data_IF_664602490618
#
_entry.id   IF_664602490618
#
_cell.length_a   1.000
_cell.length_b   1.000
_cell.length_c   1.000
_cell.angle_alpha   90.00
_cell.angle_beta   90.00
_cell.angle_gamma   90.00
#
_symmetry.space_group_name_H-M   'P 1'
#
loop_
_entity.id
_entity.type
_entity.pdbx_description
1 polymer ?
#
# COMPACT_ATOMS: atom_id res chain seq x y z
N UNK A 1 9.30 -19.64 5.41
CA UNK A 1 10.37 -18.76 5.89
C UNK A 1 11.09 -17.72 5.23
N UNK A 2 11.21 -16.62 5.17
CA UNK A 2 11.82 -15.57 4.26
C UNK A 2 13.57 -16.12 4.42
N UNK A 3 14.51 -16.15 3.26
CA UNK A 3 15.48 -16.29 3.54
C UNK A 3 16.10 -15.04 3.48
N UNK A 4 17.91 -15.03 3.80
CA UNK A 4 18.86 -14.02 3.59
C UNK A 4 18.82 -13.73 2.49
N UNK A 5 18.63 -14.08 1.39
CA UNK A 5 18.64 -13.70 -0.32
C UNK A 5 17.44 -12.28 -0.07
N UNK A 6 16.61 -13.17 -0.32
CA UNK A 6 15.12 -12.19 -0.51
C UNK A 6 15.70 -10.87 0.76
N UNK A 7 15.68 -10.67 2.03
CA UNK A 7 15.61 -9.36 2.67
C UNK A 7 16.85 -8.51 1.84
N UNK A 8 18.13 -9.44 1.51
CA UNK A 8 18.84 -8.51 0.71
C UNK A 8 18.23 -8.02 -0.56
N UNK A 9 17.78 -9.12 -1.48
CA UNK A 9 17.11 -8.33 -2.20
C UNK A 9 16.37 -6.98 -2.33
N UNK A 10 15.11 -7.04 -1.15
CA UNK A 10 14.52 -6.14 -0.42
C UNK A 10 14.98 -4.76 0.07
N UNK A 11 16.52 -4.88 0.47
CA UNK A 11 16.81 -4.03 0.86
C UNK A 11 17.83 -3.26 0.09
N UNK A 12 18.40 -3.57 -1.63
CA UNK A 12 19.20 -3.44 -2.74
C UNK A 12 17.81 -2.84 -3.52
N UNK A 13 16.63 -3.71 -3.99
CA UNK A 13 16.02 -3.13 -4.91
C UNK A 13 14.44 -2.42 -4.37
N UNK A 14 14.53 -2.04 -3.32
CA UNK A 14 13.20 -1.72 -2.57
C UNK A 14 11.80 -2.28 -2.58
N UNK A 15 11.48 -3.53 -3.18
CA UNK A 15 10.84 -4.85 -3.71
C UNK A 15 11.00 -6.39 -3.96
N UNK A 16 10.35 -6.66 -3.33
CA UNK A 16 10.17 -8.70 -3.63
C UNK A 16 8.79 -9.05 -4.10
N UNK A 17 8.63 -10.11 -5.01
CA UNK A 17 7.62 -10.97 -5.09
C UNK A 17 7.82 -11.85 -4.16
N UNK A 18 7.25 -12.67 -3.18
CA UNK A 18 6.79 -13.95 -2.34
C UNK A 18 5.94 -14.36 -2.92
N UNK A 19 6.47 -16.09 -3.37
CA UNK A 19 5.79 -16.92 -4.16
C UNK A 19 4.78 -17.76 -3.19
N UNK A 20 3.67 -17.72 -2.89
CA UNK A 20 3.37 -19.05 -2.05
C UNK A 20 3.06 -18.50 -0.46
N UNK A 21 3.46 -17.19 0.04
CA UNK A 21 3.50 -16.91 1.17
C UNK A 21 2.29 -16.25 1.81
N UNK A 22 0.82 -16.76 0.86
CA UNK A 22 -0.04 -16.29 1.41
C UNK A 22 -1.13 -17.47 1.73
N UNK A 23 -1.28 -18.09 3.26
CA UNK A 23 -2.15 -19.36 2.86
C UNK A 23 -3.69 -18.99 2.22
N UNK A 24 -4.59 -19.53 1.53
CA UNK A 24 -5.36 -19.69 1.23
C UNK A 24 -6.58 -18.92 2.13
N UNK A 25 -6.98 -19.43 3.31
CA UNK A 25 -7.45 -19.11 4.26
C UNK A 25 -7.65 -17.64 4.86
N UNK A 26 -6.33 -17.11 4.57
CA UNK A 26 -6.42 -15.30 4.54
C UNK A 26 -6.94 -14.76 3.58
N UNK A 27 -6.66 -15.61 2.38
CA UNK A 27 -7.33 -14.55 1.41
C UNK A 27 -9.08 -14.92 1.11
N UNK A 28 -9.33 -16.45 1.28
CA UNK A 28 -10.43 -16.44 1.61
C UNK A 28 -11.82 -15.55 3.10
N UNK A 29 -11.06 -15.33 4.19
CA UNK A 29 -11.23 -14.01 4.80
C UNK A 29 -10.92 -12.86 4.38
N UNK A 30 -9.86 -12.40 3.31
CA UNK A 30 -10.11 -11.25 2.38
C UNK A 30 -11.23 -10.65 1.88
N UNK A 31 -11.74 -11.97 1.42
CA UNK A 31 -12.98 -11.86 -0.05
C UNK A 31 -14.20 -11.65 1.10
N UNK A 32 -14.49 -12.35 1.86
CA UNK A 32 -15.30 -12.37 2.73
C UNK A 32 -15.39 -10.90 3.50
N UNK A 33 -14.16 -10.42 3.78
CA UNK A 33 -14.24 -9.30 4.63
C UNK A 33 -14.30 -8.08 3.44
N UNK A 34 -14.40 -7.69 2.49
CA UNK A 34 -14.52 -7.25 1.17
C UNK A 34 -15.89 -7.36 0.87
N UNK A 35 -16.36 -8.51 0.82
CA UNK A 35 -17.93 -9.13 0.72
C UNK A 35 -19.03 -8.19 1.44
N UNK A 36 -18.29 -8.17 3.11
CA UNK A 36 -19.22 -7.31 3.99
C UNK A 36 -18.79 -6.18 4.11
N UNK A 37 -17.84 -5.29 3.81
CA UNK A 37 -17.35 -3.95 3.67
C UNK A 37 -18.47 -3.22 2.62
N UNK A 38 -18.23 -3.74 1.13
CA UNK A 38 -19.34 -3.48 0.58
C UNK A 38 -20.93 -3.59 0.74
N UNK A 39 -21.22 -4.18 1.62
CA UNK A 39 -22.87 -3.69 1.69
C UNK A 39 -22.49 -2.90 3.00
N UNK A 40 -21.88 -2.63 3.75
CA UNK A 40 -21.79 -1.77 5.29
C UNK A 40 -20.68 -0.77 4.84
N UNK A 41 -20.60 -0.07 3.47
CA UNK A 41 -19.13 0.89 4.06
C UNK A 41 -18.76 1.39 5.39
N UNK A 42 -17.54 1.69 5.45
CA UNK A 42 -17.30 2.37 6.68
C UNK A 42 -17.30 3.60 6.42
N UNK A 43 -16.36 4.64 7.56
CA UNK A 43 -15.88 5.86 7.44
C UNK A 43 -15.10 6.31 6.26
N UNK A 44 -14.18 5.48 5.78
CA UNK A 44 -13.21 5.60 4.71
C UNK A 44 -13.25 5.06 3.72
N UNK A 45 -14.58 4.88 3.07
CA UNK A 45 -14.89 4.41 2.07
C UNK A 45 -14.50 5.56 1.12
N UNK A 46 -13.94 5.09 -0.32
CA UNK A 46 -13.85 5.89 -1.18
C UNK A 46 -14.22 5.11 -2.98
N UNK A 47 -15.02 6.27 -3.28
CA UNK A 47 -15.63 5.48 -4.44
C UNK A 47 -14.88 6.56 -5.78
N UNK A 48 -13.78 5.96 -6.48
CA UNK A 48 -13.15 6.93 -7.70
C UNK A 48 -13.51 6.64 -8.85
N UNK A 49 -14.71 5.95 -8.97
CA UNK A 49 -15.56 5.58 -10.26
C UNK A 49 -15.54 6.76 -10.89
N UNK A 50 -15.16 7.59 -12.29
CA UNK A 50 -15.62 8.24 -13.06
C UNK A 50 -17.02 8.70 -13.22
N UNK A 51 -17.37 9.60 -13.26
CA UNK A 51 -18.77 9.98 -13.48
C UNK A 51 -19.09 9.78 -14.66
N UNK A 52 -20.41 8.96 -14.97
CA UNK A 52 -21.10 7.98 -15.77
C UNK A 52 -20.60 7.31 -16.62
N UNK A 53 -19.55 6.94 -15.58
CA UNK A 53 -18.62 5.34 -16.08
C UNK A 53 -19.36 4.76 -15.22
N UNK A 54 -19.72 2.59 -16.42
CA UNK A 54 -20.31 1.83 -15.71
C UNK A 54 -19.28 0.83 -14.71
N UNK A 55 -18.53 0.45 -15.27
CA UNK A 55 -17.25 -0.25 -14.38
C UNK A 55 -17.00 0.88 -13.02
N UNK A 56 -16.39 0.01 -11.91
CA UNK A 56 -16.26 0.35 -10.77
C UNK A 56 -14.68 0.82 -10.25
N UNK A 57 -14.23 1.63 -9.58
CA UNK A 57 -13.32 1.59 -9.05
C UNK A 57 -13.73 1.80 -7.09
N UNK A 58 -13.50 1.67 -6.49
CA UNK A 58 -14.02 1.56 -5.18
C UNK A 58 -12.60 0.67 -4.15
N UNK A 59 -12.47 1.65 -3.13
CA UNK A 59 -11.49 1.33 -1.54
C UNK A 59 -12.16 1.56 -0.51
N UNK A 60 -11.57 1.15 1.02
CA UNK A 60 -11.46 1.19 2.01
C UNK A 60 -9.95 1.13 2.77
N UNK A 61 -10.35 2.03 3.61
CA UNK A 61 -8.97 1.53 5.02
C UNK A 61 -9.29 1.75 5.96
N UNK A 62 -8.29 1.30 6.93
CA UNK A 62 -9.00 0.99 8.46
C UNK A 62 -10.25 0.42 8.59
N UNK A 63 -9.93 -0.71 8.09
CA UNK A 63 -11.95 -1.11 7.87
C UNK A 63 -11.45 -2.58 9.14
N UNK A 64 -10.65 -3.07 9.35
CA UNK A 64 -10.62 -4.39 10.28
C UNK A 64 -11.07 -3.50 11.87
N UNK A 65 -11.09 -2.54 12.18
CA UNK A 65 -12.02 -2.56 13.28
C UNK A 65 -13.09 -2.64 13.62
N UNK A 66 -14.09 -2.88 12.42
CA UNK A 66 -15.43 -3.14 11.89
C UNK A 66 -15.83 -4.59 11.28
N UNK A 67 -14.47 -5.07 10.79
CA UNK A 67 -14.55 -6.13 10.13
C UNK A 67 -13.71 -7.38 10.25
N UNK A 68 -14.42 -8.51 10.94
CA UNK A 68 -13.55 -9.40 11.88
C UNK A 68 -12.74 -10.13 11.23
N UNK A 69 -12.92 -10.42 10.24
CA UNK A 69 -11.93 -11.19 8.92
C UNK A 69 -10.99 -10.83 8.75
N UNK A 70 -10.83 -8.86 8.68
CA UNK A 70 -9.49 -8.31 8.82
C UNK A 70 -8.70 -8.15 9.55
N UNK A 71 -9.49 -7.77 10.80
CA UNK A 71 -8.93 -8.68 12.41
C UNK A 71 -8.31 -9.60 12.45
N UNK A 72 -8.20 -10.84 12.17
CA UNK A 72 -8.26 -12.11 12.24
C UNK A 72 -7.14 -12.07 11.09
N UNK A 73 -6.64 -11.54 10.01
CA UNK A 73 -5.83 -11.47 9.16
C UNK A 73 -4.84 -10.70 9.49
N UNK A 74 -4.91 -9.76 10.12
CA UNK A 74 -3.79 -8.76 10.73
C UNK A 74 -3.17 -9.17 11.78
N UNK A 75 -4.00 -10.19 12.59
CA UNK A 75 -3.43 -10.53 14.54
C UNK A 75 -2.54 -11.89 13.75
N UNK A 76 -3.35 -12.73 13.24
CA UNK A 76 -3.09 -14.19 13.20
C UNK A 76 -2.44 -14.66 11.60
N UNK A 77 -2.44 -13.66 10.72
CA UNK A 77 -1.47 -14.06 9.42
C UNK A 77 0.01 -13.96 9.44
N UNK A 78 0.47 -14.35 8.61
CA UNK A 78 2.23 -14.56 8.62
C UNK A 78 2.52 -12.91 8.33
N UNK A 79 1.57 -11.49 7.98
CA UNK A 79 2.09 -10.25 7.22
C UNK A 79 2.87 -9.78 8.26
N UNK A 80 2.66 -9.80 9.73
CA UNK A 80 3.57 -9.24 10.40
C UNK A 80 5.39 -9.55 10.89
N UNK A 81 5.44 -10.83 10.37
CA UNK A 81 6.23 -11.82 10.47
C UNK A 81 7.07 -11.42 9.28
N UNK A 82 6.61 -11.22 8.02
CA UNK A 82 7.22 -10.96 6.44
C UNK A 82 7.64 -9.61 6.76
N UNK A 83 6.96 -8.76 7.21
CA UNK A 83 6.92 -7.08 7.36
C UNK A 83 8.50 -6.72 8.02
N UNK A 84 8.60 -7.87 9.70
CA UNK A 84 9.42 -7.65 10.37
C UNK A 84 10.67 -7.62 9.66
N UNK A 85 10.97 -9.01 9.20
CA UNK A 85 11.83 -9.89 8.36
C UNK A 85 13.07 -9.15 7.21
N UNK A 86 11.68 -8.61 6.80
CA UNK A 86 11.93 -8.00 5.19
C UNK A 86 13.16 -6.48 6.14
N UNK A 87 11.95 -5.87 6.68
CA UNK A 87 12.41 -4.34 7.27
C UNK A 87 13.48 -4.65 8.43
N UNK A 88 13.82 -5.85 8.78
CA UNK A 88 14.90 -6.03 10.23
C UNK A 88 14.51 -5.42 11.19
N UNK A 89 13.17 -5.03 11.30
CA UNK A 89 12.77 -4.54 12.75
C UNK A 89 12.57 -5.30 13.84
N UNK A 90 13.06 -5.02 15.09
CA UNK A 90 12.45 -5.74 16.65
C UNK A 90 11.09 -6.22 16.30
N UNK A 91 10.26 -5.44 15.95
CA UNK A 91 8.78 -4.66 16.15
C UNK A 91 8.22 -5.03 14.78
N UNK A 92 7.12 -4.89 14.73
CA UNK A 92 5.62 -4.01 13.79
C UNK A 92 4.39 -3.62 14.17
N UNK A 93 4.01 -2.23 13.71
CA UNK A 93 2.92 -1.96 13.64
C UNK A 93 1.82 -2.18 12.35
N UNK A 94 1.02 -2.68 12.30
CA UNK A 94 0.31 -2.47 11.81
C UNK A 94 -0.79 -0.72 11.58
N UNK A 95 -0.10 0.29 11.20
CA UNK A 95 -0.66 1.43 10.72
C UNK A 95 -1.75 1.58 9.52
N UNK A 96 -2.18 0.96 8.88
CA UNK A 96 -2.98 1.09 8.04
C UNK A 96 -3.37 -0.23 7.06
N UNK A 97 -4.76 -0.65 6.97
CA UNK A 97 -5.16 -2.13 6.64
C UNK A 97 -6.01 -1.27 5.29
N UNK A 98 -5.83 -1.68 3.79
CA UNK A 98 -6.70 -1.30 2.86
C UNK A 98 -7.24 -2.17 2.21
N UNK A 99 -8.54 -2.74 1.23
CA UNK A 99 -8.65 -3.36 0.41
C UNK A 99 -9.26 -2.43 -1.14
N UNK A 100 -9.04 -2.70 -1.95
CA UNK A 100 -9.29 -2.22 -3.49
C UNK A 100 -10.11 -3.56 -3.75
N UNK A 101 -11.34 -3.01 -4.83
CA UNK A 101 -11.78 -3.50 -5.90
C UNK A 101 -11.92 -2.68 -7.28
N UNK A 102 -11.47 -3.05 -8.30
CA UNK A 102 -11.40 -2.59 -9.41
C UNK A 102 -12.10 -3.34 -10.70
N UNK A 103 -13.47 -2.88 -11.49
CA UNK A 103 -14.06 -4.08 -12.28
C UNK A 103 -13.55 -3.68 -13.83
N UNK A 104 -13.98 -5.02 -14.30
CA UNK A 104 -13.07 -5.06 -15.87
C UNK A 104 -13.57 -3.72 -16.39
N UNK A 105 -13.02 -2.93 -16.82
CA UNK A 105 -13.66 -1.64 -17.68
C UNK A 105 -13.09 -0.10 -17.24
N UNK A 106 -12.99 -0.59 -15.71
CA UNK A 106 -12.51 0.46 -14.89
C UNK A 106 -11.40 1.29 -15.63
N UNK A 107 -11.59 2.44 -15.80
CA UNK A 107 -9.83 3.18 -16.65
C UNK A 107 -8.97 3.39 -15.52
N UNK A 108 -8.83 4.01 -14.41
CA UNK A 108 -8.05 4.52 -13.49
C UNK A 108 -6.71 3.90 -12.93
N UNK A 109 -5.87 3.45 -13.67
CA UNK A 109 -4.65 3.24 -12.99
C UNK A 109 -3.88 4.54 -12.08
N UNK A 110 -3.05 4.11 -11.33
CA UNK A 110 -2.09 4.85 -10.41
C UNK A 110 -0.95 4.89 -11.17
N UNK A 111 -0.82 6.31 -11.32
CA UNK A 111 0.50 6.85 -11.81
C UNK A 111 1.95 6.46 -11.22
N UNK A 112 3.41 6.99 -11.68
CA UNK A 112 4.21 7.39 -10.80
C UNK A 112 4.43 7.23 -9.85
N UNK A 113 4.66 7.31 -8.82
CA UNK A 113 3.94 7.71 -7.14
C UNK A 113 4.82 7.03 -6.36
N UNK A 114 5.42 6.75 -4.94
CA UNK A 114 5.58 6.55 -3.68
C UNK A 114 4.31 6.76 -2.89
N UNK A 115 4.38 5.69 -2.07
CA UNK A 115 3.26 5.88 -1.14
C UNK A 115 3.19 6.76 0.09
N UNK A 116 4.59 7.49 0.67
CA UNK A 116 5.12 8.22 2.11
C UNK A 116 4.20 9.24 1.95
N UNK A 117 3.95 10.34 0.88
CA UNK A 117 3.74 11.39 0.72
C UNK A 117 1.91 11.06 0.88
N UNK A 118 1.74 10.33 1.13
CA UNK A 118 -0.37 10.05 1.04
C UNK A 118 -0.62 9.37 2.63
N UNK A 119 0.66 9.13 3.44
CA UNK A 119 0.66 8.88 4.79
C UNK A 119 1.20 9.75 5.67
N UNK A 120 0.18 9.61 6.80
CA UNK A 120 1.68 10.46 8.11
C UNK A 120 2.25 9.53 8.99
N UNK A 121 3.08 8.95 8.33
CA UNK A 121 4.18 8.23 8.76
C UNK A 121 5.89 8.95 8.14
N UNK A 122 6.68 8.90 9.08
CA UNK A 122 8.00 8.46 8.59
C UNK A 122 8.26 7.87 9.45
N UNK A 123 9.68 6.85 8.92
CA UNK A 123 10.34 5.67 9.60
C UNK A 123 10.71 5.05 8.69
N UNK A 124 10.75 3.55 8.78
CA UNK A 124 11.11 2.41 8.10
C UNK A 124 9.42 1.90 7.99
N UNK A 125 9.01 1.64 6.65
CA UNK A 125 7.37 1.21 6.05
C UNK A 125 7.56 0.22 5.27
N UNK A 126 6.80 -0.45 5.00
CA UNK A 126 6.69 -1.14 3.80
C UNK A 126 4.68 -1.85 3.35
N UNK A 127 4.64 -2.03 2.50
CA UNK A 127 3.35 -2.78 2.13
C UNK A 127 3.59 -3.44 1.30
N UNK A 128 2.23 -4.49 1.93
CA UNK A 128 2.26 -6.10 1.63
C UNK A 128 1.18 -5.97 0.48
N UNK A 129 1.27 -6.10 -0.66
CA UNK A 129 -0.10 -6.32 -1.70
C UNK A 129 0.08 -7.45 -2.26
N UNK A 130 -1.44 -7.61 -1.91
CA UNK A 130 -2.14 -9.24 -1.86
C UNK A 130 -3.07 -8.91 -3.27
N UNK A 131 -2.54 -9.85 -4.34
CA UNK A 131 -3.95 -9.84 -4.86
C UNK A 131 -5.04 -11.47 -4.36
N UNK A 132 -6.48 -10.78 -4.71
CA UNK A 132 -7.41 -12.38 -4.70
C UNK A 132 -7.73 -12.99 -5.64
N UNK A 133 -7.41 -12.10 -6.85
CA UNK A 133 -7.38 -13.05 -7.96
C UNK A 133 -6.08 -13.15 -9.06
N UNK A 134 -5.55 -13.62 -9.71
CA UNK A 134 -4.54 -13.71 -10.65
C UNK A 134 -4.34 -12.21 -11.15
N UNK A 135 -3.33 -11.87 -11.00
CA UNK A 135 -2.77 -10.47 -11.32
C UNK A 135 -1.48 -10.57 -12.49
N UNK A 136 -2.02 -10.35 -13.99
CA UNK A 136 -1.28 -10.76 -15.09
C UNK A 136 -0.29 -9.33 -15.17
N UNK A 137 0.90 -8.79 -16.16
CA UNK A 137 1.76 -8.32 -15.38
C UNK A 137 1.09 -6.86 -16.06
N UNK A 138 0.28 -6.66 -16.61
CA UNK A 138 -0.26 -5.63 -17.56
C UNK A 138 -1.46 -5.18 -16.57
N UNK A 139 -2.04 -5.92 -15.43
CA UNK A 139 -2.97 -5.08 -14.50
C UNK A 139 -1.92 -5.05 -12.99
N UNK A 140 -1.04 -5.65 -13.27
CA UNK A 140 -0.18 -5.66 -11.72
C UNK A 140 0.55 -4.39 -11.91
N UNK A 141 1.80 -4.01 -10.75
CA UNK A 141 2.24 -3.17 -10.65
C UNK A 141 4.02 -3.02 -11.43
N UNK A 142 4.64 -2.01 -11.71
CA UNK A 142 5.73 -2.08 -12.08
C UNK A 142 6.47 -0.75 -11.33
N UNK A 143 7.71 -1.03 -11.12
CA UNK A 143 8.71 -0.17 -9.94
C UNK A 143 10.10 -0.10 -10.34
N UNK A 144 10.04 1.10 -10.16
CA UNK A 144 11.81 2.00 -10.33
C UNK A 144 12.93 1.10 -9.20
N UNK A 145 13.79 -0.05 -9.66
CA UNK A 145 14.74 -0.61 -9.03
C UNK A 145 15.47 0.46 -8.05
N UNK A 146 15.72 -0.12 -7.13
CA UNK A 146 16.31 0.94 -5.91
C UNK A 146 15.94 2.05 -5.46
N UNK A 147 15.14 2.82 -6.21
CA UNK A 147 14.22 4.27 -6.26
C UNK A 147 13.97 4.85 -4.30
N UNK A 148 13.36 3.86 -3.40
CA UNK A 148 13.78 4.03 -2.08
C UNK A 148 14.95 4.98 -1.64
N UNK A 149 16.32 4.57 -1.89
CA UNK A 149 16.66 4.96 -1.32
C UNK A 149 18.04 6.25 -2.12
N UNK A 150 16.72 7.05 -3.10
CA UNK A 150 17.25 8.26 -3.67
C UNK A 150 17.10 9.61 -2.51
N UNK A 151 16.83 9.50 -1.66
CA UNK A 151 16.55 10.04 -0.56
C UNK A 151 15.42 11.34 -0.78
N UNK A 152 14.64 11.31 -1.70
CA UNK A 152 13.49 12.61 -1.94
C UNK A 152 12.35 12.33 -1.60
N UNK A 153 11.92 13.21 -1.78
CA UNK A 153 10.34 13.19 -1.18
C UNK A 153 9.26 13.58 -2.51
N UNK A 154 8.73 12.91 -2.90
CA UNK A 154 8.03 13.39 -4.50
C UNK A 154 6.73 14.10 -4.25
N UNK A 155 5.79 15.35 -4.80
CA UNK A 155 4.74 15.01 -4.66
C UNK A 155 3.73 14.20 -5.23
N UNK A 156 2.81 14.03 -4.23
CA UNK A 156 1.59 12.98 -4.65
C UNK A 156 0.70 13.19 -5.45
N UNK A 157 0.39 12.39 -6.35
CA UNK A 157 -0.49 12.71 -7.50
C UNK A 157 -2.04 12.17 -6.87
N UNK A 158 -2.89 13.08 -7.14
CA UNK A 158 -4.09 12.73 -6.88
C UNK A 158 -4.79 12.05 -8.03
N UNK A 159 -5.35 10.72 -7.59
CA UNK A 159 -5.56 9.73 -8.73
C UNK A 159 -6.76 9.98 -9.28
N UNK A 160 -7.53 9.97 -9.26
CA UNK A 160 -8.69 10.91 -9.58
C UNK A 160 -9.10 11.45 -10.93
N UNK A 161 -7.76 12.90 -10.72
CA UNK A 161 -7.61 13.59 -11.60
C UNK A 161 -6.32 13.76 -12.58
N UNK A 162 -5.26 12.89 -11.61
CA UNK A 162 -3.84 13.14 -12.23
C UNK A 162 -3.07 14.30 -12.38
N UNK A 163 -3.84 14.77 -10.83
CA UNK A 163 -3.44 16.60 -10.86
C UNK A 163 -2.25 16.19 -9.62
N UNK A 164 -1.27 16.66 -8.98
CA UNK A 164 -0.54 17.20 -7.99
C UNK A 164 -1.46 17.28 -7.05
N UNK A 165 -1.22 17.06 -6.01
CA UNK A 165 -1.66 17.73 -4.71
C UNK A 165 -0.85 18.98 -4.14
N UNK A 166 -1.44 19.48 -3.82
CA UNK A 166 -0.45 20.86 -3.53
C UNK A 166 0.14 20.76 -2.22
N UNK A 167 1.40 20.48 -2.36
CA UNK A 167 2.20 19.82 -0.94
C UNK A 167 2.99 21.52 -0.78
N UNK A 168 2.49 21.90 0.13
CA UNK A 168 3.46 23.10 0.54
C UNK A 168 4.43 22.66 1.80
N UNK A 169 5.60 22.91 0.64
CA UNK A 169 7.25 22.78 1.04
C UNK A 169 8.15 22.60 0.62
N UNK A 170 8.98 23.02 0.92
CA UNK A 170 10.17 22.66 -0.27
C UNK A 170 10.86 21.51 0.09
N UNK A 171 10.56 20.35 0.52
CA UNK A 171 10.91 18.79 0.65
C UNK A 171 10.60 18.04 -0.72
N UNK A 172 9.19 18.49 -0.86
CA UNK A 172 8.66 17.65 -2.13
C UNK A 172 8.89 18.14 -3.63
N UNK A 173 9.78 17.02 -4.72
CA UNK A 173 9.97 17.51 -5.83
C UNK A 173 8.70 17.27 -6.45
N UNK A 174 8.98 16.80 -7.63
CA UNK A 174 7.98 16.59 -9.00
C UNK A 174 8.71 15.24 -9.22
N UNK A 175 7.61 14.29 -9.35
CA UNK A 175 8.01 12.80 -9.88
C UNK A 175 8.76 12.88 -11.43
N UNK A 176 10.22 12.59 -11.39
CA UNK A 176 10.75 12.38 -12.51
C UNK A 176 10.03 11.59 -13.80
N UNK A 177 10.16 12.46 -14.73
CA UNK A 177 9.66 11.96 -15.83
C UNK A 177 10.25 9.94 -16.80
N UNK A 178 9.65 9.64 -15.51
CA UNK A 178 9.82 8.13 -15.89
C UNK A 178 10.36 7.76 -17.14
N UNK A 179 9.24 8.04 -18.09
CA UNK A 179 8.33 7.39 -19.54
C UNK A 179 8.89 7.87 -20.42
N UNK A 180 9.33 9.83 -20.00
CA UNK A 180 10.32 9.93 -21.52
C UNK A 180 11.89 9.74 -21.22
N UNK A 181 12.56 9.04 -19.90
CA UNK A 181 13.64 8.66 -20.06
C UNK A 181 13.72 7.27 -19.30
N UNK A 182 13.01 6.29 -19.58
CA UNK A 182 12.77 4.81 -19.46
C UNK A 182 14.04 4.15 -19.65
N UNK A 183 14.85 4.66 -20.03
CA UNK A 183 16.32 4.31 -20.41
C UNK A 183 17.47 4.41 -19.54
N UNK A 184 16.83 5.44 -18.74
CA UNK A 184 17.70 5.32 -17.30
C UNK A 184 17.54 4.49 -16.15
N UNK A 185 16.56 4.01 -16.29
CA UNK A 185 15.89 3.34 -15.23
C UNK A 185 15.62 1.81 -15.37
N UNK A 186 15.93 1.26 -14.37
CA UNK A 186 15.87 -0.36 -14.13
C UNK A 186 14.12 -0.41 -13.51
N UNK A 187 13.70 -1.51 -14.20
CA UNK A 187 12.33 -1.70 -14.04
C UNK A 187 12.09 -3.19 -13.47
N UNK A 188 11.25 -3.57 -12.50
CA UNK A 188 10.65 -4.53 -12.20
C UNK A 188 9.36 -5.03 -12.04
N UNK A 189 9.12 -6.28 -12.43
CA UNK A 189 7.08 -6.08 -12.46
C UNK A 189 7.53 -7.96 -12.38
N UNK A 190 6.22 -8.61 -11.50
CA UNK A 190 6.13 -9.30 -12.07
C UNK A 190 4.14 -9.93 -12.22
N UNK A 191 3.71 -11.19 -12.37
CA UNK A 191 2.76 -11.79 -12.48
C UNK A 191 2.95 -12.53 -11.61
N UNK A 192 1.44 -12.15 -10.99
CA UNK A 192 1.20 -12.47 -9.14
C UNK A 192 -0.16 -13.11 -9.08
N UNK A 193 0.30 -14.70 -8.96
CA UNK A 193 -0.60 -15.74 -8.54
C UNK A 193 -1.37 -15.37 -7.24
N UNK A 194 -2.63 -16.05 -7.04
CA UNK A 194 -3.36 -16.10 -6.22
C UNK A 194 -2.42 -16.90 -4.91
N UNK A 195 -1.94 -16.49 -3.89
CA UNK A 195 -1.17 -16.82 -2.56
C UNK A 195 0.53 -16.10 -2.60
N UNK A 196 0.69 -15.34 -3.50
CA UNK A 196 1.84 -14.48 -3.95
C UNK A 196 1.37 -13.13 -3.30
N UNK A 197 2.80 -12.24 -3.19
CA UNK A 197 2.13 -11.17 -2.81
C UNK A 197 3.35 -10.40 -2.98
N UNK A 198 3.46 -9.14 -3.20
CA UNK A 198 4.74 -8.07 -3.57
C UNK A 198 5.20 -7.48 -2.18
N UNK A 199 6.18 -7.24 -1.82
CA UNK A 199 6.18 -6.46 -0.53
C UNK A 199 7.45 -5.38 -0.82
N UNK A 200 7.14 -4.03 -0.45
CA UNK A 200 7.58 -2.94 -1.16
C UNK A 200 7.69 -1.94 -0.11
N UNK A 201 9.11 -1.01 -0.04
CA UNK A 201 9.26 -0.21 0.92
C UNK A 201 8.19 1.00 0.25
N UNK A 202 7.98 2.25 1.39
CA UNK A 202 6.63 2.74 0.89
C UNK A 202 7.52 4.19 0.21
N UNK A 203 8.78 4.38 -0.13
CA UNK A 203 9.65 5.33 -1.23
C UNK A 203 9.89 4.42 -2.39
N UNK A 204 9.19 3.19 -2.44
CA UNK A 204 9.29 3.01 -3.87
C UNK A 204 8.98 3.13 -4.85
N UNK A 205 9.37 4.05 -5.96
CA UNK A 205 8.84 4.39 -7.50
C UNK A 205 7.89 3.46 -7.86
N UNK A 206 6.81 3.41 -7.70
CA UNK A 206 5.51 2.22 -8.85
C UNK A 206 4.61 2.97 -9.33
N UNK A 207 4.39 2.31 -10.24
CA UNK A 207 3.03 2.56 -11.02
C UNK A 207 1.75 1.28 -11.31
N UNK A 208 0.53 1.43 -11.69
CA UNK A 208 0.06 0.43 -12.43
C UNK A 208 0.56 0.20 -13.83
N UNK A 209 0.78 -0.75 -14.33
CA UNK A 209 1.98 -1.31 -15.26
C UNK A 209 0.96 -0.63 -16.64
N UNK A 210 -0.16 -1.01 -16.71
CA UNK A 210 -1.00 -0.45 -17.66
C UNK A 210 -1.84 0.69 -17.15
N UNK A 211 -1.44 1.64 -16.51
CA UNK A 211 -1.92 2.67 -16.01
C UNK A 211 -3.37 3.70 -16.63
N UNK A 212 -2.74 4.04 -18.10
CA UNK A 212 -3.60 4.69 -19.61
C UNK A 212 -4.57 3.42 -20.58
N UNK A 213 -4.76 1.81 -19.47
CA UNK A 213 -5.91 1.57 -20.46
C UNK A 213 -6.49 0.94 -19.17
N UNK A 214 -8.13 0.53 -19.33
CA UNK A 214 -8.82 0.28 -18.88
C UNK A 214 -8.29 -1.24 -18.41
N UNK A 215 -9.05 -1.86 -16.94
CA UNK A 215 -8.64 -3.61 -16.78
C UNK A 215 -9.54 -4.24 -17.51
N UNK A 216 -8.78 -5.18 -17.38
CA UNK A 216 -9.09 -6.25 -18.45
C UNK A 216 -9.69 -7.16 -17.53
N UNK A 217 -9.50 -7.52 -17.14
CA UNK A 217 -10.77 -8.12 -15.63
C UNK A 217 -10.77 -7.78 -14.73
N UNK A 218 -11.99 -7.78 -13.57
CA UNK A 218 -12.47 -7.18 -12.32
C UNK A 218 -10.99 -8.14 -11.34
N UNK A 219 -10.67 -7.14 -10.69
CA UNK A 219 -9.81 -7.33 -9.30
C UNK A 219 -9.97 -6.78 -8.26
N UNK A 220 -9.75 -7.82 -7.04
CA UNK A 220 -9.82 -7.42 -5.70
C UNK A 220 -8.27 -7.66 -5.17
N UNK A 221 -8.26 -6.71 -4.26
CA UNK A 221 -6.68 -6.75 -3.56
C UNK A 221 -6.66 -6.26 -2.42
N UNK A 222 -5.96 -7.03 -1.04
CA UNK A 222 -5.52 -6.11 0.01
C UNK A 222 -4.24 -5.52 0.17
N UNK A 223 -4.08 -4.69 1.08
CA UNK A 223 -2.95 -3.93 0.84
C UNK A 223 -3.16 -3.39 2.46
N UNK A 224 -1.94 -3.90 3.50
CA UNK A 224 -1.17 -3.38 4.55
C UNK A 224 0.38 -3.21 4.90
N UNK A 225 0.21 -1.58 5.39
CA UNK A 225 0.83 -1.00 5.92
C UNK A 225 1.76 -1.47 6.99
N UNK A 226 2.87 -1.65 7.12
CA UNK A 226 3.43 -1.87 8.43
C UNK A 226 4.47 -0.49 8.54
N UNK A 227 4.96 0.01 9.74
CA UNK A 227 5.90 0.24 10.20
C UNK A 227 6.91 -0.42 11.27
N UNK A 228 7.88 0.02 11.52
CA UNK A 228 8.72 -0.58 12.47
C UNK A 228 9.43 0.30 13.54
N UNK A 229 10.37 -0.07 14.27
CA UNK A 229 10.33 0.66 15.23
C UNK A 229 10.75 2.15 15.52
N UNK A 230 10.78 2.40 14.58
CA UNK A 230 11.59 4.21 14.46
C UNK A 230 10.33 4.78 13.93
N UNK A 231 9.10 4.25 13.12
CA UNK A 231 8.22 4.44 12.59
C UNK A 231 6.89 5.92 13.69
N UNK A 232 7.19 7.17 13.47
CA UNK A 232 6.74 8.19 14.34
C UNK A 232 5.58 8.63 13.03
N UNK A 233 4.37 8.88 13.90
CA UNK A 233 3.31 9.89 13.89
C UNK A 233 4.20 11.21 12.73
N UNK A 234 3.50 11.85 11.72
CA UNK A 234 4.13 12.92 10.91
C UNK A 234 3.50 13.48 9.93
N UNK A 235 2.01 14.17 10.30
CA UNK A 235 1.16 14.98 9.67
C UNK A 235 1.94 15.80 8.44
N UNK A 236 0.98 15.14 7.20
CA UNK A 236 1.79 15.81 5.63
C UNK A 236 1.64 16.84 5.39
N UNK A 237 0.45 17.36 5.57
CA UNK A 237 -0.80 18.52 5.49
C UNK A 237 -2.13 18.38 5.17
N UNK A 238 -2.31 19.67 4.26
CA UNK A 238 -4.09 19.62 4.10
C UNK A 238 -4.34 18.60 3.33
N UNK A 239 -3.56 17.46 1.94
CA UNK A 239 -4.26 16.59 1.49
C UNK A 239 -4.55 15.34 2.61
N UNK A 240 -3.54 15.29 3.98
CA UNK A 240 -3.95 14.14 5.06
C UNK A 240 -4.68 14.72 6.14
N UNK A 241 -5.20 16.18 5.81
CA UNK A 241 -6.01 16.15 7.33
C UNK A 241 -6.84 15.48 7.78
N UNK A 242 -7.98 14.87 7.23
CA UNK A 242 -8.82 14.02 7.73
C UNK A 242 -8.22 12.93 8.34
N UNK A 243 -7.43 12.28 7.94
CA UNK A 243 -6.24 11.19 8.08
C UNK A 243 -5.56 11.55 9.43
N UNK A 244 -5.10 12.67 9.54
CA UNK A 244 -4.42 13.44 10.26
C UNK A 244 -5.32 13.62 12.06
N UNK A 245 -6.69 14.39 11.49
CA UNK A 245 -7.30 14.47 12.78
C UNK A 245 -7.71 13.65 13.36
N UNK A 246 -8.30 12.98 12.21
CA UNK A 246 -8.48 10.92 12.90
C UNK A 246 -7.60 10.40 14.13
N UNK A 247 -6.60 10.34 13.80
CA UNK A 247 -5.08 9.84 14.46
C UNK A 247 -4.98 10.37 15.77
N UNK A 248 -5.12 12.41 15.66
CA UNK A 248 -5.02 12.58 16.94
C UNK A 248 -6.21 12.62 17.87
N UNK A 249 -7.33 12.45 17.36
CA UNK A 249 -8.83 12.03 17.85
C UNK A 249 -8.26 10.89 18.47
N UNK A 250 -7.88 10.09 18.02
CA UNK A 250 -7.39 9.26 19.27
C UNK A 250 -6.01 8.87 19.87
N UNK A 251 -5.54 10.00 19.85
CA UNK A 251 -4.69 10.24 20.90
C UNK A 251 -3.30 10.67 20.79
N UNK A 252 -3.18 10.02 19.39
CA UNK A 252 -1.83 9.93 18.63
C UNK A 252 -1.20 11.64 18.55
N UNK A 253 -0.18 11.69 18.97
CA UNK A 253 0.80 13.15 18.56
C UNK A 253 1.74 12.96 17.76
N UNK A 254 1.69 14.22 16.79
CA UNK A 254 2.58 14.54 15.92
C UNK A 254 4.27 14.45 16.31
N UNK A 255 5.59 13.37 15.64
CA UNK A 255 6.53 13.58 16.10
C UNK A 255 6.07 12.01 17.30
N UNK A 256 5.85 11.61 17.82
CA UNK A 256 5.43 10.78 18.50
C UNK A 256 5.81 8.97 18.19
N UNK A 257 5.99 8.28 18.64
CA UNK A 257 5.89 6.75 18.13
C UNK A 257 4.52 6.40 18.06
N UNK A 258 4.39 5.56 16.79
CA UNK A 258 2.89 4.51 16.86
C UNK A 258 2.20 4.12 18.08
N UNK A 259 1.24 4.49 18.75
CA UNK A 259 0.84 3.98 20.19
C UNK A 259 -0.58 4.45 20.16
N UNK A 260 -1.74 3.62 19.47
CA UNK A 260 -3.14 4.13 19.54
C UNK A 260 -3.76 2.31 19.23
N UNK A 261 -4.51 2.30 19.31
CA UNK A 261 -5.36 0.85 19.54
C UNK A 261 -5.41 0.83 17.52
N UNK A 262 -5.99 1.41 17.29
CA UNK A 262 -5.92 1.61 15.74
C UNK A 262 -4.58 0.64 14.84
N UNK A 263 -3.28 0.66 15.65
CA UNK A 263 -2.34 0.07 15.11
C UNK A 263 -1.84 -0.38 15.33
N UNK A 264 -1.96 -1.81 15.50
CA UNK A 264 -1.40 -2.68 16.86
C UNK A 264 -0.60 -2.94 16.25
N UNK A 265 0.47 -3.58 17.57
CA UNK A 265 1.53 -4.12 17.68
C UNK A 265 1.03 -5.39 17.00
N UNK A 266 1.41 -6.09 15.85
CA UNK A 266 1.28 -6.94 15.34
C UNK A 266 2.31 -8.13 15.28
N UNK A 267 3.53 -8.11 15.14
CA UNK A 267 4.49 -8.82 15.51
C UNK A 267 5.81 -8.39 16.35
N UNK A 268 6.68 -9.16 17.00
CA UNK A 268 8.30 -9.00 17.36
C UNK A 268 9.53 -9.89 17.27
N UNK A 269 10.19 -9.88 17.94
CA UNK A 269 11.14 -10.73 17.81
C UNK A 269 11.39 -11.78 19.23
N UNK A 270 11.49 -12.47 19.28
CA UNK A 270 11.49 -13.33 20.52
C UNK A 270 12.28 -12.82 21.37
#
# INVERSE_FOLDING_TARGET
>A
MISEDLVETYQRDGVVCLRDAIPEKWLALGREGIDQNLKNPGRFFRDHTPTGASSRYVFEYWTWPQTPQFEDVIRNSPLGEIAGTLMQANHVHMVMDNWFMREAGASNGAPWHHDEPYFDFEGTLCIIWIPLERAPIEDGLTFVRGSHRWGQLYVAPEFSENVPFVCEGSQYQPVPDIDAHSEDYEFLSWEVDVGDCLVFDFRTLHCVTNRDQSAQQSQRRMTFRFGADDTVFSPRGRWTEETSAYLMGLGQKPGSPIDCDLMPKVWATA
#
